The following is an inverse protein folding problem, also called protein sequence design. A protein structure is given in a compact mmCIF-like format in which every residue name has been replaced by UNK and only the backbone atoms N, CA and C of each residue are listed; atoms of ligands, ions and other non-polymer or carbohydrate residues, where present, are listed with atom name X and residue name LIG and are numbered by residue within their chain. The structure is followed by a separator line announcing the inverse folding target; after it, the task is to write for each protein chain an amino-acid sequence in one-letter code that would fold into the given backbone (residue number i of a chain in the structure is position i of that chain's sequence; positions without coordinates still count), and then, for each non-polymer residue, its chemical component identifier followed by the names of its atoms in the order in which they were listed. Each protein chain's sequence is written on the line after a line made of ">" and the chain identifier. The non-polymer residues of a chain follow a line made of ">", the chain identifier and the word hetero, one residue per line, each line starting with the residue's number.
data_IF_582856510469
#
_entry.id   IF_582856510469
#
_cell.length_a   1.000
_cell.length_b   1.000
_cell.length_c   1.000
_cell.angle_alpha   90.00
_cell.angle_beta   90.00
_cell.angle_gamma   90.00
#
_symmetry.space_group_name_H-M   'P 1'
#
loop_
_entity.id
_entity.type
_entity.pdbx_description
1 polymer ?
#
# COMPACT_ATOMS: atom_id res chain seq x y z
N UNK A 1 -20.06 61.45 4.86
CA UNK A 1 -18.74 61.34 5.46
C UNK A 1 -18.33 59.66 4.71
N UNK A 2 -17.33 59.56 4.55
CA UNK A 2 -16.95 58.54 4.24
C UNK A 2 -15.55 58.11 5.41
N UNK A 3 -15.73 56.63 5.15
CA UNK A 3 -14.92 55.85 6.30
C UNK A 3 -14.35 54.91 5.54
N UNK A 4 -13.51 54.52 5.11
CA UNK A 4 -12.62 53.63 4.83
C UNK A 4 -12.39 52.31 5.75
N UNK A 5 -12.51 51.43 5.23
CA UNK A 5 -12.06 49.76 5.95
C UNK A 5 -10.71 48.91 5.12
N UNK A 6 -9.89 48.94 6.21
CA UNK A 6 -8.47 48.32 5.28
C UNK A 6 -8.96 46.86 4.46
N UNK A 7 -7.81 47.01 3.31
CA UNK A 7 -7.88 45.71 2.31
C UNK A 7 -6.38 44.48 3.46
N UNK A 8 -7.11 44.05 3.92
CA UNK A 8 -6.65 42.83 4.36
C UNK A 8 -6.56 42.02 3.65
N UNK A 9 -5.70 41.17 2.38
CA UNK A 9 -5.38 39.81 1.95
C UNK A 9 -4.41 39.95 0.90
N UNK A 10 -3.02 39.32 0.55
CA UNK A 10 -2.96 37.70 0.84
C UNK A 10 -1.62 37.33 1.41
N UNK A 11 -0.72 36.27 2.04
CA UNK A 11 0.15 35.54 2.24
C UNK A 11 0.06 34.57 0.58
N UNK A 12 0.99 34.39 -0.01
CA UNK A 12 0.90 33.68 -0.73
C UNK A 12 1.97 32.23 -0.17
N UNK A 13 1.28 31.18 -0.91
CA UNK A 13 1.45 29.20 0.15
C UNK A 13 3.12 29.50 -0.57
N UNK A 14 4.24 29.41 0.33
CA UNK A 14 5.71 28.50 -0.16
C UNK A 14 5.79 27.37 -0.99
N UNK A 15 5.91 27.55 -2.30
CA UNK A 15 6.60 26.02 -2.54
C UNK A 15 7.92 25.75 -1.88
N UNK A 16 7.60 24.14 -1.05
CA UNK A 16 9.20 24.02 -0.92
C UNK A 16 9.65 22.74 -1.92
N UNK A 17 10.19 23.56 -2.49
CA UNK A 17 11.24 22.24 -3.52
C UNK A 17 12.46 21.70 -2.86
N UNK A 18 12.22 20.42 -2.38
CA UNK A 18 13.18 19.53 -1.73
C UNK A 18 14.73 19.85 -2.72
N UNK A 19 15.57 19.90 -2.90
CA UNK A 19 16.57 19.70 -3.46
C UNK A 19 17.68 18.70 -2.45
N UNK A 20 17.99 17.33 -3.30
CA UNK A 20 18.72 15.98 -2.81
C UNK A 20 20.13 16.43 -3.08
N UNK A 21 20.86 16.73 -2.33
CA UNK A 21 22.07 17.14 -2.26
C UNK A 21 22.74 15.40 -2.09
N UNK A 22 23.67 15.40 -3.34
CA UNK A 22 24.52 14.12 -3.07
C UNK A 22 25.52 14.38 -2.37
N UNK A 23 25.73 13.32 -1.24
CA UNK A 23 27.19 13.37 -0.31
C UNK A 23 27.94 12.01 -0.94
N UNK A 24 29.51 12.80 -1.24
CA UNK A 24 29.89 10.99 -1.87
C UNK A 24 30.90 11.15 -0.36
N UNK A 25 30.65 9.75 0.43
CA UNK A 25 31.30 9.76 1.46
C UNK A 25 32.75 8.68 1.27
N UNK A 26 33.50 9.15 1.64
CA UNK A 26 34.91 8.74 1.48
C UNK A 26 35.64 7.71 3.40
N UNK A 27 35.89 6.84 3.35
CA UNK A 27 36.23 6.22 4.74
C UNK A 27 37.21 5.46 4.25
N UNK A 28 38.08 5.97 5.23
CA UNK A 28 39.89 4.84 5.03
C UNK A 28 40.66 5.07 6.60
N UNK A 29 40.41 4.26 7.49
CA UNK A 29 41.41 4.03 8.70
C UNK A 29 41.62 1.85 8.52
N UNK A 30 42.45 1.41 8.68
CA UNK A 30 43.71 1.48 9.56
C UNK A 30 43.60 1.37 11.11
N UNK A 31 44.44 0.42 11.70
CA UNK A 31 45.43 -0.40 11.33
C UNK A 31 45.10 -1.50 12.11
N UNK A 32 45.81 -2.91 13.09
CA UNK A 32 47.49 -3.06 12.84
C UNK A 32 47.87 -4.79 12.94
N UNK A 33 48.79 -5.19 13.36
CA UNK A 33 49.22 -7.03 14.02
C UNK A 33 48.82 -8.07 12.54
N UNK A 34 50.41 -8.55 12.43
CA UNK A 34 51.54 -9.04 13.25
C UNK A 34 51.18 -10.08 14.24
N UNK A 35 52.00 -11.37 13.38
CA UNK A 35 53.41 -11.98 13.76
C UNK A 35 53.65 -13.00 12.42
N UNK A 36 54.88 -12.98 11.66
CA UNK A 36 56.01 -12.94 12.23
C UNK A 36 56.38 -14.72 11.93
N UNK A 37 57.28 -14.68 11.07
CA UNK A 37 58.28 -16.00 11.19
C UNK A 37 58.94 -15.95 10.39
N UNK A 38 60.64 -16.20 10.39
CA UNK A 38 61.98 -16.12 9.43
C UNK A 38 62.19 -17.44 9.40
N UNK A 39 62.75 -17.88 8.00
CA UNK A 39 64.22 -18.41 7.52
C UNK A 39 64.57 -17.62 6.16
N UNK A 40 66.59 -17.97 6.59
CA UNK A 40 67.27 -16.94 5.61
C UNK A 40 67.07 -18.10 4.16
N UNK A 41 67.82 -16.80 2.80
CA UNK A 41 68.32 -17.90 1.78
C UNK A 41 69.80 -17.65 2.49
N UNK A 42 70.61 -18.30 2.12
CA UNK A 42 71.98 -18.10 1.65
C UNK A 42 72.67 -19.28 0.41
N UNK A 43 73.56 -18.21 -0.44
CA UNK A 43 74.95 -17.48 -0.38
C UNK A 43 75.19 -18.16 -0.78
N UNK A 44 76.09 -18.58 -1.77
CA UNK A 44 77.18 -19.49 -2.59
C UNK A 44 78.72 -19.34 -1.86
N UNK A 45 79.57 -20.26 -2.20
CA UNK A 45 80.68 -20.63 -1.42
C UNK A 45 81.27 -21.02 -3.39
N UNK A 46 82.85 -20.05 -3.21
CA UNK A 46 83.81 -20.41 -3.89
C UNK A 46 85.05 -21.32 -3.86
N UNK A 47 85.43 -21.96 -4.38
CA UNK A 47 86.68 -22.36 -3.96
C UNK A 47 87.89 -23.45 -5.50
N UNK A 48 88.32 -22.46 -5.72
CA UNK A 48 89.19 -22.70 -7.20
C UNK A 48 90.42 -22.93 -6.49
N UNK A 49 90.74 -23.77 -6.57
CA UNK A 49 92.45 -24.46 -6.51
C UNK A 49 92.90 -25.63 -6.77
N UNK A 50 94.11 -26.15 -7.38
CA UNK A 50 94.95 -27.16 -7.21
C UNK A 50 94.49 -29.03 -7.11
N UNK A 51 94.78 -29.58 -8.12
CA UNK A 51 95.35 -30.52 -7.69
C UNK A 51 96.27 -30.92 -9.02
N UNK A 52 97.24 -30.70 -9.02
CA UNK A 52 98.73 -31.19 -10.52
C UNK A 52 98.94 -32.75 -10.10
N UNK A 53 99.14 -33.61 -11.28
CA UNK A 53 99.51 -34.76 -11.17
C UNK A 53 100.09 -35.78 -9.72
N UNK A 54 99.89 -37.08 -9.68
CA UNK A 54 100.65 -37.90 -10.50
C UNK A 54 99.56 -39.47 -10.69
N UNK A 55 99.43 -39.93 -11.83
CA UNK A 55 100.23 -41.60 -11.77
C UNK A 55 99.04 -42.42 -11.22
N UNK A 56 98.67 -43.83 -12.30
CA UNK A 56 98.10 -44.74 -12.65
C UNK A 56 97.04 -45.48 -11.45
N UNK A 57 96.13 -45.79 -12.27
CA UNK A 57 95.81 -47.55 -12.05
C UNK A 57 95.06 -48.26 -10.59
N UNK A 58 93.96 -47.62 -10.14
CA UNK A 58 93.02 -48.54 -9.25
C UNK A 58 91.88 -49.83 -10.46
N UNK A 59 92.07 -51.02 -10.14
CA UNK A 59 91.13 -51.63 -10.97
C UNK A 59 90.37 -51.19 -9.86
N UNK A 60 88.95 -52.22 -11.11
CA UNK A 60 87.43 -52.30 -11.51
C UNK A 60 86.94 -53.06 -9.77
N UNK A 61 86.33 -52.36 -9.00
CA UNK A 61 85.88 -53.11 -8.03
C UNK A 61 84.45 -52.69 -7.73
N UNK A 62 83.74 -52.08 -8.74
CA UNK A 62 82.35 -51.91 -9.48
C UNK A 62 82.04 -53.31 -8.61
N UNK A 63 81.50 -53.42 -7.64
CA UNK A 63 80.67 -54.68 -7.15
C UNK A 63 78.88 -54.57 -7.37
N UNK A 64 78.12 -55.08 -7.60
CA UNK A 64 76.89 -55.48 -7.72
C UNK A 64 75.97 -54.49 -7.32
N UNK A 65 76.45 -54.35 -5.48
CA UNK A 65 75.95 -52.86 -5.09
C UNK A 65 75.60 -51.88 -5.45
N UNK A 66 76.60 -51.19 -6.46
CA UNK A 66 75.81 -49.80 -7.62
C UNK A 66 74.97 -50.16 -8.13
N UNK A 67 74.28 -51.53 -8.54
CA UNK A 67 73.43 -51.96 -9.27
C UNK A 67 71.95 -52.07 -8.51
N UNK A 68 72.25 -52.40 -7.14
CA UNK A 68 70.80 -52.58 -6.32
C UNK A 68 70.85 -51.09 -6.06
N UNK A 69 71.74 -50.45 -5.73
CA UNK A 69 71.16 -49.28 -5.09
C UNK A 69 70.47 -48.27 -5.90
N UNK A 70 70.94 -48.24 -7.27
CA UNK A 70 70.20 -47.30 -8.41
C UNK A 70 69.00 -48.40 -8.99
N UNK A 71 68.70 -49.62 -8.35
CA UNK A 71 67.34 -49.80 -8.59
C UNK A 71 66.65 -49.80 -7.46
N UNK A 72 66.81 -50.07 -6.30
CA UNK A 72 66.50 -49.33 -4.91
C UNK A 72 66.02 -47.86 -5.56
N UNK A 73 67.00 -47.00 -5.83
CA UNK A 73 66.36 -45.54 -6.08
C UNK A 73 65.25 -45.57 -6.75
N UNK A 74 65.45 -46.31 -8.10
CA UNK A 74 64.24 -46.01 -8.93
C UNK A 74 62.93 -46.85 -8.91
N UNK A 75 62.95 -47.78 -7.69
CA UNK A 75 61.88 -48.24 -7.21
C UNK A 75 61.63 -47.13 -6.09
N UNK A 76 62.07 -46.88 -5.01
CA UNK A 76 61.58 -45.50 -4.16
C UNK A 76 60.91 -44.33 -5.00
N UNK A 77 61.62 -43.87 -6.21
CA UNK A 77 61.74 -42.56 -6.90
C UNK A 77 60.03 -43.47 -7.96
N UNK A 78 59.83 -44.58 -8.40
CA UNK A 78 58.52 -44.65 -8.45
C UNK A 78 57.26 -44.83 -7.70
N UNK A 79 57.48 -45.68 -6.39
CA UNK A 79 56.62 -45.85 -5.27
C UNK A 79 56.31 -44.11 -4.84
N UNK A 80 57.27 -43.56 -4.51
CA UNK A 80 56.41 -41.78 -4.13
C UNK A 80 55.92 -41.18 -5.63
N UNK A 81 56.24 -41.64 -6.88
CA UNK A 81 55.63 -40.87 -7.73
C UNK A 81 54.16 -41.58 -7.65
N UNK A 82 53.79 -43.11 -7.20
CA UNK A 82 52.48 -43.36 -6.85
C UNK A 82 51.69 -42.75 -6.17
N UNK A 83 52.27 -42.77 -5.00
CA UNK A 83 52.14 -41.87 -3.63
C UNK A 83 51.54 -39.93 -4.23
N UNK A 84 52.26 -39.67 -4.70
CA UNK A 84 52.33 -38.42 -5.06
C UNK A 84 51.12 -38.18 -6.11
N UNK A 85 50.46 -38.91 -6.69
CA UNK A 85 49.56 -39.50 -7.77
C UNK A 85 48.27 -39.72 -6.93
N UNK A 86 48.45 -40.25 -5.91
CA UNK A 86 47.29 -40.80 -4.87
C UNK A 86 46.99 -39.80 -4.31
N UNK A 87 47.91 -39.30 -3.65
CA UNK A 87 47.84 -37.75 -2.73
C UNK A 87 47.24 -36.47 -3.75
N UNK A 88 47.36 -36.69 -4.87
CA UNK A 88 47.00 -35.78 -6.15
C UNK A 88 45.40 -36.04 -6.28
N UNK A 89 45.13 -37.09 -6.80
CA UNK A 89 43.65 -37.68 -6.89
C UNK A 89 42.88 -37.86 -5.63
N UNK A 90 43.18 -37.92 -4.48
CA UNK A 90 42.43 -37.52 -3.29
C UNK A 90 42.35 -35.85 -2.98
N UNK A 91 43.10 -34.98 -3.58
CA UNK A 91 42.85 -33.43 -3.67
C UNK A 91 42.03 -33.24 -4.29
N UNK A 92 41.94 -33.79 -5.61
CA UNK A 92 41.00 -33.33 -7.03
C UNK A 92 40.22 -33.98 -6.42
N UNK A 93 39.73 -35.04 -6.12
CA UNK A 93 38.48 -35.83 -5.36
C UNK A 93 37.43 -34.80 -4.37
N UNK A 94 38.32 -34.37 -3.41
CA UNK A 94 38.00 -33.37 -2.42
C UNK A 94 37.61 -32.20 -3.00
N UNK A 95 38.44 -31.46 -3.72
CA UNK A 95 38.32 -30.56 -4.60
C UNK A 95 36.52 -30.54 -5.19
N UNK A 96 36.51 -31.90 -6.17
CA UNK A 96 35.55 -31.88 -6.90
C UNK A 96 34.02 -32.11 -5.93
N UNK A 97 34.25 -32.46 -4.56
CA UNK A 97 33.13 -32.78 -3.72
C UNK A 97 32.70 -31.09 -2.98
N UNK A 98 33.76 -30.33 -2.87
CA UNK A 98 33.71 -29.10 -1.90
C UNK A 98 32.49 -28.31 -3.10
N UNK A 99 33.32 -28.27 -4.59
CA UNK A 99 32.56 -27.89 -5.58
C UNK A 99 31.12 -28.30 -5.77
N UNK A 100 30.97 -29.49 -5.53
CA UNK A 100 29.69 -29.98 -5.72
C UNK A 100 28.41 -29.66 -4.51
N UNK A 101 29.19 -29.66 -3.39
CA UNK A 101 28.50 -29.36 -2.14
C UNK A 101 27.81 -27.30 -2.34
N UNK A 102 29.55 -27.04 -2.77
CA UNK A 102 29.26 -25.04 -2.79
C UNK A 102 28.02 -24.92 -4.04
N UNK A 103 27.79 -26.20 -4.94
CA UNK A 103 26.44 -26.07 -6.59
C UNK A 103 25.53 -26.08 -5.47
N UNK A 104 25.19 -26.83 -4.96
CA UNK A 104 24.04 -27.45 -3.79
C UNK A 104 23.74 -26.33 -3.05
N UNK A 105 24.50 -26.08 -2.21
CA UNK A 105 24.06 -24.87 -1.33
C UNK A 105 23.81 -23.69 -2.29
N UNK A 106 24.53 -23.16 -3.11
CA UNK A 106 23.45 -22.38 -4.12
C UNK A 106 22.56 -22.48 -4.45
N UNK A 107 22.34 -23.44 -4.99
CA UNK A 107 21.28 -24.24 -5.82
C UNK A 107 19.78 -23.82 -5.10
N UNK A 108 20.09 -24.50 -3.49
CA UNK A 108 19.39 -24.37 -2.82
C UNK A 108 19.13 -23.22 -1.67
N UNK A 109 19.93 -22.07 -1.68
CA UNK A 109 19.73 -20.70 -1.62
C UNK A 109 18.54 -19.94 -2.36
N UNK A 110 19.08 -20.21 -3.68
CA UNK A 110 18.15 -19.48 -4.95
C UNK A 110 16.65 -20.27 -4.87
N UNK A 111 16.86 -21.68 -4.97
CA UNK A 111 15.55 -21.72 -4.51
C UNK A 111 14.56 -21.43 -3.41
N UNK A 112 15.16 -20.92 -2.29
CA UNK A 112 14.69 -20.85 -1.24
C UNK A 112 13.99 -18.67 -1.69
N UNK A 113 15.44 -17.71 -2.08
CA UNK A 113 14.86 -16.86 -2.30
C UNK A 113 13.85 -16.51 -3.51
N UNK A 114 13.99 -17.35 -4.29
CA UNK A 114 12.99 -17.72 -5.78
C UNK A 114 11.50 -17.97 -4.71
N UNK A 115 10.99 -18.73 -3.58
CA UNK A 115 10.33 -18.76 -3.33
C UNK A 115 9.79 -17.96 -2.24
N UNK A 116 10.44 -17.04 -1.41
CA UNK A 116 10.01 -16.04 -0.67
C UNK A 116 9.91 -14.94 -1.34
N UNK A 117 10.55 -14.40 -2.81
CA UNK A 117 10.00 -13.55 -3.20
C UNK A 117 8.70 -13.84 -4.23
N UNK A 118 8.35 -14.85 -4.51
CA UNK A 118 7.12 -15.64 -5.22
C UNK A 118 6.22 -15.49 -3.95
N UNK A 119 6.37 -15.69 -2.74
CA UNK A 119 4.92 -15.44 -1.42
C UNK A 119 5.58 -14.22 -1.26
N UNK A 120 6.10 -13.68 -1.07
CA UNK A 120 6.17 -11.61 -0.93
C UNK A 120 5.18 -11.15 -2.67
N UNK A 121 5.80 -11.37 -3.14
CA UNK A 121 5.06 -11.16 -4.40
C UNK A 121 3.67 -11.60 -4.28
N UNK A 122 2.99 -12.46 -3.78
CA UNK A 122 1.84 -13.19 -3.96
C UNK A 122 0.81 -12.43 -2.90
N UNK A 123 1.32 -12.08 -2.07
CA UNK A 123 0.65 -11.29 -0.66
C UNK A 123 0.62 -10.30 -1.09
N UNK A 124 1.45 -9.10 -1.86
CA UNK A 124 1.04 -7.93 -2.47
C UNK A 124 0.55 -7.96 -3.24
N UNK A 125 -0.08 -8.98 -4.25
CA UNK A 125 -1.50 -8.80 -4.83
C UNK A 125 -2.07 -8.87 -4.63
N UNK A 126 -2.75 -9.88 -3.47
CA UNK A 126 -3.51 -10.22 -2.72
C UNK A 126 -4.08 -8.84 -2.02
N UNK A 127 -3.04 -8.30 -1.70
CA UNK A 127 -3.13 -7.10 -0.85
C UNK A 127 -3.92 -5.66 -1.92
N UNK A 128 -3.22 -5.41 -2.94
CA UNK A 128 -3.64 -4.82 -3.85
C UNK A 128 -5.13 -4.75 -4.04
N UNK A 129 -5.52 -6.26 -4.73
CA UNK A 129 -6.69 -6.35 -5.08
C UNK A 129 -7.63 -6.44 -3.84
N UNK A 130 -7.56 -6.32 -2.42
CA UNK A 130 -8.55 -6.31 -1.67
C UNK A 130 -9.04 -4.32 -1.65
N UNK A 131 -7.66 -3.94 -1.45
CA UNK A 131 -7.32 -2.80 -1.73
C UNK A 131 -8.42 -2.17 -2.98
N UNK A 132 -8.51 -2.65 -4.34
CA UNK A 132 -9.06 -2.03 -5.53
C UNK A 132 -10.37 -2.66 -4.82
N UNK A 133 -10.81 -3.55 -4.72
CA UNK A 133 -12.09 -4.46 -4.21
C UNK A 133 -12.84 -3.18 -2.94
N UNK A 134 -12.28 -2.93 -2.27
CA UNK A 134 -12.29 -2.18 -1.00
C UNK A 134 -12.97 -0.46 -1.27
N UNK A 135 -11.82 0.13 -2.72
CA UNK A 135 -11.99 1.20 -3.71
C UNK A 135 -13.80 1.08 -4.57
N UNK A 136 -13.81 0.09 -4.70
CA UNK A 136 -14.71 -0.58 -6.04
C UNK A 136 -15.90 -0.74 -5.08
N UNK A 137 -16.05 -1.24 -3.72
CA UNK A 137 -17.34 -1.39 -3.17
C UNK A 137 -18.09 -0.19 -2.59
N UNK A 138 -16.72 0.89 -1.85
CA UNK A 138 -17.09 2.55 -1.36
C UNK A 138 -17.48 3.34 -3.01
N UNK A 139 -17.19 3.42 -3.43
CA UNK A 139 -17.85 3.63 -5.21
C UNK A 139 -18.89 3.60 -5.37
N UNK A 140 -19.51 2.24 -4.92
CA UNK A 140 -20.54 1.68 -5.12
C UNK A 140 -21.86 2.13 -4.09
N UNK A 141 -20.76 2.56 -2.95
CA UNK A 141 -21.79 3.26 -1.94
C UNK A 141 -22.00 4.15 -1.60
N UNK A 142 -21.33 5.24 -2.64
CA UNK A 142 -20.81 6.53 -2.60
C UNK A 142 -22.30 6.90 -3.56
N UNK A 143 -22.35 6.25 -4.49
CA UNK A 143 -23.41 6.22 -6.11
C UNK A 143 -24.94 5.54 -6.20
N UNK A 144 -24.89 5.00 -4.72
CA UNK A 144 -25.99 4.60 -4.38
C UNK A 144 -26.90 5.48 -4.08
N UNK A 145 -28.72 4.93 -3.57
CA UNK A 145 -29.65 5.47 -3.00
C UNK A 145 -30.49 4.91 -1.76
N UNK A 146 -30.79 5.31 -0.94
CA UNK A 146 -31.37 4.96 0.31
C UNK A 146 -32.86 5.61 0.77
N UNK A 147 -33.72 4.82 1.27
CA UNK A 147 -35.02 5.86 1.58
C UNK A 147 -34.29 6.84 2.71
N UNK A 148 -35.36 7.93 3.06
CA UNK A 148 -35.10 8.39 4.58
C UNK A 148 -35.44 8.33 5.57
N UNK A 149 -36.43 7.53 5.37
CA UNK A 149 -36.28 6.64 6.74
C UNK A 149 -36.39 5.33 6.56
N UNK A 150 -35.54 4.75 6.98
CA UNK A 150 -35.58 3.56 7.05
C UNK A 150 -36.59 2.56 7.94
N UNK A 151 -37.60 1.23 6.90
CA UNK A 151 -38.69 0.69 7.03
C UNK A 151 -39.95 1.35 7.42
N UNK A 152 -39.69 2.87 6.61
CA UNK A 152 -40.82 3.46 6.70
C UNK A 152 -42.06 3.01 5.59
N UNK A 153 -43.18 4.07 5.79
CA UNK A 153 -44.30 3.80 4.72
C UNK A 153 -44.76 5.49 4.18
N UNK A 154 -45.05 5.65 3.09
CA UNK A 154 -45.85 6.86 2.23
C UNK A 154 -47.31 7.03 3.30
N UNK A 155 -47.46 7.84 4.25
CA UNK A 155 -48.47 8.41 4.79
C UNK A 155 -49.33 9.11 3.43
N UNK A 156 -48.76 10.25 3.16
CA UNK A 156 -48.93 11.47 2.98
C UNK A 156 -48.57 11.47 0.77
N UNK A 157 -49.32 10.97 0.03
CA UNK A 157 -48.93 10.96 -1.32
C UNK A 157 -48.85 12.64 -1.84
N UNK A 158 -47.69 12.63 -3.17
CA UNK A 158 -47.47 13.23 -3.39
C UNK A 158 -48.76 14.41 -4.78
N UNK A 159 -48.94 15.91 -4.93
CA UNK A 159 -50.10 16.28 -5.47
C UNK A 159 -51.55 15.81 -4.38
N UNK A 160 -51.34 15.38 -3.16
CA UNK A 160 -52.82 16.00 -2.83
C UNK A 160 -53.20 16.95 -2.17
N UNK A 161 -54.64 17.05 -2.94
CA UNK A 161 -55.37 18.45 -2.87
C UNK A 161 -55.81 18.65 -1.34
N UNK A 162 -55.94 20.03 -0.92
CA UNK A 162 -56.70 20.07 0.27
C UNK A 162 -55.83 21.89 0.56
N UNK A 163 -56.73 22.23 1.55
CA UNK A 163 -56.64 23.51 1.87
C UNK A 163 -55.76 23.67 2.92
N UNK A 164 -54.95 22.80 3.33
CA UNK A 164 -53.86 22.71 4.42
C UNK A 164 -52.31 22.81 3.85
N UNK A 165 -52.43 22.82 2.39
CA UNK A 165 -51.38 23.36 1.64
C UNK A 165 -51.22 24.54 1.09
N UNK A 166 -49.99 25.38 1.20
CA UNK A 166 -50.54 26.89 0.30
C UNK A 166 -50.69 26.95 -1.15
N UNK A 167 -50.13 26.00 -1.51
CA UNK A 167 -50.59 25.81 -2.82
C UNK A 167 -51.72 24.86 -3.20
N UNK A 168 -52.31 24.95 -2.37
CA UNK A 168 -53.59 23.93 -2.67
C UNK A 168 -53.41 22.21 -2.81
N UNK A 169 -52.15 22.03 -2.95
CA UNK A 169 -52.01 20.63 -3.32
C UNK A 169 -50.29 20.47 -2.64
N UNK A 170 -50.01 18.86 -2.22
CA UNK A 170 -48.82 18.24 -1.28
C UNK A 170 -47.89 18.14 -2.40
N UNK A 171 -46.79 19.43 -2.33
CA UNK A 171 -45.22 19.28 -2.73
C UNK A 171 -44.39 18.38 -2.70
N UNK A 172 -44.62 17.28 -1.47
CA UNK A 172 -43.58 16.30 -1.38
C UNK A 172 -44.33 15.09 -1.24
N UNK A 173 -43.64 14.08 -0.44
CA UNK A 173 -44.04 12.99 0.17
C UNK A 173 -43.99 12.92 1.74
N UNK A 174 -45.29 12.29 2.37
CA UNK A 174 -44.85 12.36 4.08
C UNK A 174 -44.73 10.74 4.15
N UNK A 175 -43.68 11.09 4.96
CA UNK A 175 -43.47 9.26 5.72
C UNK A 175 -43.38 9.47 6.99
N UNK A 176 -44.23 8.24 7.56
CA UNK A 176 -44.56 8.14 8.91
C UNK A 176 -43.37 7.37 9.21
N UNK A 177 -43.57 8.81 10.37
CA UNK A 177 -42.04 8.52 11.18
C UNK A 177 -42.84 9.49 12.83
N UNK A 178 -42.44 8.52 14.17
CA UNK A 178 -42.52 9.38 15.19
C UNK A 178 -41.50 10.09 15.53
N UNK A 179 -41.87 11.33 16.38
CA UNK A 179 -40.90 11.83 16.32
C UNK A 179 -39.61 11.74 17.38
N UNK A 180 -38.21 12.21 16.86
CA UNK A 180 -37.06 11.02 17.11
C UNK A 180 -36.72 10.11 16.43
N UNK A 181 -37.42 9.68 14.63
CA UNK A 181 -37.36 8.57 14.33
C UNK A 181 -35.46 9.54 13.18
N UNK A 182 -34.94 8.49 13.23
CA UNK A 182 -33.45 8.90 11.82
C UNK A 182 -34.09 9.06 10.96
N UNK A 183 -33.59 10.88 10.22
CA UNK A 183 -33.67 10.75 9.05
C UNK A 183 -32.31 11.14 8.51
N UNK A 184 -32.27 10.25 7.26
CA UNK A 184 -31.16 9.81 6.61
C UNK A 184 -30.97 10.78 4.84
N UNK A 185 -30.06 11.30 4.74
CA UNK A 185 -29.73 11.86 3.00
C UNK A 185 -29.91 10.56 2.41
N UNK A 186 -31.00 11.20 1.22
CA UNK A 186 -30.65 9.73 0.42
C UNK A 186 -30.23 9.45 -0.81
N UNK A 187 -28.95 10.40 -0.64
CA UNK A 187 -28.36 10.14 -1.79
C UNK A 187 -26.49 11.03 -1.21
N UNK A 188 -25.72 10.91 -2.31
CA UNK A 188 -24.11 11.78 -1.99
C UNK A 188 -24.91 12.81 -2.11
N UNK A 189 -24.42 13.56 -1.65
CA UNK A 189 -24.51 15.26 -2.06
C UNK A 189 -23.91 16.52 -1.22
N UNK A 190 -24.62 17.87 -1.10
CA UNK A 190 -24.13 19.06 -0.19
C UNK A 190 -24.90 19.51 0.12
N UNK A 191 -24.70 19.84 1.07
CA UNK A 191 -26.04 20.85 1.97
C UNK A 191 -26.09 22.19 2.00
N UNK A 192 -27.12 22.59 1.38
CA UNK A 192 -27.59 23.98 1.01
C UNK A 192 -28.36 25.05 1.76
N UNK A 193 -28.85 24.14 2.49
CA UNK A 193 -30.17 24.84 3.52
C UNK A 193 -29.90 24.04 5.25
N UNK A 194 -29.88 24.68 6.21
CA UNK A 194 -30.16 23.47 6.97
C UNK A 194 -30.72 24.79 8.50
N UNK A 195 -31.70 24.97 8.56
CA UNK A 195 -32.56 25.76 9.53
C UNK A 195 -33.55 25.59 9.86
N UNK A 196 -34.35 26.85 9.42
CA UNK A 196 -35.73 27.14 10.09
C UNK A 196 -36.43 27.58 8.12
N UNK A 197 -37.23 26.67 7.64
CA UNK A 197 -36.75 27.19 6.70
C UNK A 197 -38.84 27.17 6.31
N UNK A 198 -39.33 27.67 7.40
CA UNK A 198 -40.62 28.61 7.80
C UNK A 198 -41.84 27.69 7.71
N UNK A 199 -42.40 27.40 6.54
CA UNK A 199 -43.63 26.08 6.88
C UNK A 199 -43.44 24.42 7.11
N UNK A 200 -41.96 24.60 6.53
CA UNK A 200 -41.31 23.48 7.16
C UNK A 200 -40.56 23.18 8.55
N UNK A 201 -40.61 24.56 9.07
CA UNK A 201 -40.40 23.81 10.36
C UNK A 201 -38.30 24.49 10.32
N UNK A 202 -38.08 23.33 11.01
CA UNK A 202 -36.64 22.77 11.00
C UNK A 202 -36.48 22.37 9.74
N UNK A 203 -35.61 22.14 8.73
CA UNK A 203 -35.19 21.72 7.53
C UNK A 203 -34.03 21.45 6.94
N UNK A 204 -33.79 20.70 5.99
CA UNK A 204 -32.52 20.42 5.41
C UNK A 204 -32.71 20.56 3.89
N UNK A 205 -32.31 21.21 3.13
CA UNK A 205 -32.11 21.21 1.50
C UNK A 205 -30.21 20.33 1.40
N UNK A 206 -30.44 19.54 0.59
CA UNK A 206 -29.24 18.86 -0.22
C UNK A 206 -29.55 18.90 -1.75
N UNK A 207 -28.09 19.62 -2.11
CA UNK A 207 -27.95 19.33 -3.68
C UNK A 207 -27.07 18.07 -3.76
N UNK A 208 -27.67 17.34 -4.74
CA UNK A 208 -27.53 16.06 -5.37
C UNK A 208 -26.49 15.85 -6.17
N UNK A 209 -25.54 14.55 -6.60
CA UNK A 209 -24.47 14.58 -7.49
C UNK A 209 -25.02 14.88 -8.52
N UNK A 210 -26.22 14.06 -8.91
CA UNK A 210 -27.16 13.99 -10.31
C UNK A 210 -27.43 15.58 -10.82
N UNK A 211 -27.53 16.58 -9.52
CA UNK A 211 -27.90 18.38 -10.00
C UNK A 211 -28.89 18.38 -9.67
N UNK A 212 -30.04 17.62 -8.76
CA UNK A 212 -31.04 17.99 -8.25
C UNK A 212 -31.19 18.17 -7.13
N UNK A 213 -32.03 18.60 -6.25
CA UNK A 213 -32.11 19.32 -5.04
C UNK A 213 -33.48 17.82 -4.16
N UNK A 214 -32.53 17.82 -2.92
CA UNK A 214 -33.91 16.95 -2.15
C UNK A 214 -33.79 17.90 -0.45
N UNK A 215 -34.97 18.15 -0.19
CA UNK A 215 -35.51 18.97 1.24
C UNK A 215 -36.14 17.68 2.40
N UNK A 216 -35.79 17.84 3.41
CA UNK A 216 -35.90 17.14 4.71
C UNK A 216 -37.05 17.57 5.73
N UNK A 217 -38.21 18.42 6.15
CA UNK A 217 -38.93 19.15 6.34
C UNK A 217 -39.11 18.31 7.98
N UNK A 218 -40.42 19.37 9.08
CA UNK A 218 -40.51 19.44 10.33
C UNK A 218 -39.64 18.29 10.90
N UNK A 219 -38.42 18.73 11.13
CA UNK A 219 -37.41 18.02 12.15
C UNK A 219 -37.66 18.47 13.62
N UNK A 220 -37.56 17.28 14.35
CA UNK A 220 -37.29 17.59 15.13
C UNK A 220 -35.94 18.36 15.64
N UNK A 221 -34.52 17.61 15.09
CA UNK A 221 -33.55 18.52 15.20
C UNK A 221 -32.54 18.11 14.45
N UNK A 222 -32.00 18.86 13.79
CA UNK A 222 -30.88 18.62 12.37
C UNK A 222 -29.27 18.48 12.93
N UNK A 223 -28.71 17.68 12.53
CA UNK A 223 -27.55 16.95 12.28
C UNK A 223 -26.41 17.32 11.90
N UNK A 224 -26.48 18.29 10.46
CA UNK A 224 -25.65 18.95 9.63
C UNK A 224 -25.39 20.11 9.77
N UNK A 225 -24.77 21.04 8.71
CA UNK A 225 -24.22 22.40 8.48
C UNK A 225 -24.01 22.21 7.07
N UNK A 226 -24.52 23.72 6.72
CA UNK A 226 -24.39 24.38 4.95
C UNK A 226 -22.86 24.31 4.72
N UNK A 227 -22.92 23.77 3.65
CA UNK A 227 -21.42 23.55 2.92
C UNK A 227 -21.27 21.86 3.41
N UNK A 228 -21.76 21.03 4.25
CA UNK A 228 -21.31 19.84 4.35
C UNK A 228 -21.68 18.49 3.42
N UNK A 229 -21.00 18.21 2.98
CA UNK A 229 -21.05 17.02 2.19
C UNK A 229 -21.62 16.00 3.17
N UNK A 230 -22.47 15.09 2.07
CA UNK A 230 -23.35 13.86 2.94
C UNK A 230 -23.03 13.00 2.00
N UNK A 231 -23.59 11.60 2.66
CA UNK A 231 -23.31 10.39 1.99
C UNK A 231 -24.22 9.24 1.67
N UNK A 232 -24.76 8.55 1.05
CA UNK A 232 -25.96 8.12 1.20
C UNK A 232 -26.55 7.42 2.57
N UNK A 233 -27.46 6.87 3.25
CA UNK A 233 -27.25 6.19 4.64
C UNK A 233 -27.25 7.49 5.82
N UNK A 234 -26.72 8.81 5.32
CA UNK A 234 -25.84 9.48 6.69
C UNK A 234 -26.75 10.22 7.05
N UNK A 235 -26.84 9.94 8.66
CA UNK A 235 -28.13 10.95 9.49
C UNK A 235 -27.79 12.44 9.35
N UNK A 236 -28.48 12.93 8.80
CA UNK A 236 -28.87 14.63 8.84
C UNK A 236 -29.67 15.11 9.39
N UNK A 237 -30.26 14.18 10.43
CA UNK A 237 -31.57 14.99 11.65
C UNK A 237 -32.33 13.71 11.98
N UNK A 238 -33.22 14.79 12.94
CA UNK A 238 -34.31 13.34 13.18
C UNK A 238 -35.84 14.09 12.88
N UNK A 239 -36.85 12.98 12.45
CA UNK A 239 -38.17 13.39 12.32
C UNK A 239 -39.23 14.02 13.63
N UNK A 240 -40.09 14.61 13.39
CA UNK A 240 -40.53 15.75 14.09
C UNK A 240 -42.01 16.10 13.53
N UNK A 241 -42.81 17.48 14.48
CA UNK A 241 -43.68 18.05 13.73
C UNK A 241 -43.12 19.53 14.00
N UNK A 242 -42.36 20.04 13.52
CA UNK A 242 -41.72 21.54 13.43
C UNK A 242 -42.54 22.30 12.30
N UNK A 243 -42.57 23.84 12.53
CA UNK A 243 -43.24 24.39 11.74
C UNK A 243 -45.01 24.22 11.25
N UNK A 244 -45.44 23.81 10.26
CA UNK A 244 -46.57 23.79 9.60
C UNK A 244 -47.11 22.06 9.43
N UNK A 245 -47.51 21.49 10.50
CA UNK A 245 -47.87 20.20 10.58
C UNK A 245 -48.76 19.41 11.39
N UNK A 246 -49.44 18.66 11.28
CA UNK A 246 -50.86 18.26 12.15
C UNK A 246 -50.15 17.37 13.04
N UNK A 247 -49.18 16.49 12.68
CA UNK A 247 -48.27 15.36 13.68
C UNK A 247 -46.84 15.36 13.38
N UNK A 248 -46.37 14.26 14.11
CA UNK A 248 -45.10 13.48 13.70
C UNK A 248 -44.90 12.73 12.45
N UNK A 249 -44.05 13.07 11.68
CA UNK A 249 -43.95 12.44 10.53
C UNK A 249 -42.23 12.95 9.67
N UNK A 250 -41.94 12.53 8.14
CA UNK A 250 -40.91 13.35 7.50
C UNK A 250 -41.61 13.84 6.54
N UNK A 251 -41.57 14.61 6.17
CA UNK A 251 -41.58 15.11 4.80
C UNK A 251 -40.55 15.64 3.91
N UNK A 252 -40.32 14.69 2.48
CA UNK A 252 -39.79 15.03 1.79
C UNK A 252 -40.17 15.82 0.24
N UNK A 253 -39.15 16.20 -0.21
CA UNK A 253 -38.84 16.48 -1.68
C UNK A 253 -38.11 16.39 -2.51
N UNK A 254 -38.46 16.13 -3.78
CA UNK A 254 -37.26 16.17 -4.75
C UNK A 254 -37.58 17.02 -5.85
N UNK A 255 -36.60 17.88 -5.78
CA UNK A 255 -36.86 19.17 -6.72
C UNK A 255 -35.78 19.44 -7.96
N UNK A 256 -35.65 19.77 -9.05
CA UNK A 256 -35.35 20.70 -9.74
C UNK A 256 -34.31 22.25 -9.20
N UNK A 257 -34.35 22.38 -8.78
CA UNK A 257 -33.47 23.53 -8.04
C UNK A 257 -34.01 23.71 -6.42
N UNK A 258 -33.16 24.47 -6.06
CA UNK A 258 -33.73 25.14 -4.15
C UNK A 258 -34.64 25.15 -4.02
N UNK A 259 -35.23 26.45 -5.03
CA UNK A 259 -36.51 26.93 -4.73
C UNK A 259 -37.69 25.89 -4.83
N UNK A 260 -38.60 27.07 -3.86
CA UNK A 260 -40.00 26.57 -3.51
C UNK A 260 -40.51 26.48 -5.59
N UNK A 261 -42.06 25.35 -5.25
CA UNK A 261 -42.20 25.07 -6.84
C UNK A 261 -41.48 24.96 -8.05
N UNK A 262 -40.15 24.20 -7.62
CA UNK A 262 -39.63 23.21 -8.56
C UNK A 262 -39.48 21.72 -8.38
N UNK A 263 -40.30 21.51 -7.50
CA UNK A 263 -40.88 19.82 -7.32
C UNK A 263 -40.73 18.69 -7.85
N UNK A 264 -41.01 17.93 -7.82
CA UNK A 264 -41.08 16.63 -8.57
C UNK A 264 -41.43 15.67 -8.50
N UNK A 265 -41.93 14.46 -8.61
CA UNK A 265 -42.21 13.06 -8.12
C UNK A 265 -41.31 12.46 -7.32
N UNK A 266 -41.59 12.48 -5.78
CA UNK A 266 -40.59 12.26 -5.14
C UNK A 266 -40.35 10.93 -4.93
N UNK A 267 -41.56 9.71 -5.46
CA UNK A 267 -41.37 8.27 -5.42
C UNK A 267 -41.00 7.97 -7.01
N UNK A 268 -41.17 8.57 -8.04
CA UNK A 268 -40.60 8.58 -9.06
C UNK A 268 -38.83 8.82 -9.46
N UNK A 269 -38.65 9.75 -8.55
CA UNK A 269 -37.08 10.03 -8.28
C UNK A 269 -36.67 9.25 -7.50
N UNK A 270 -37.15 8.43 -6.69
CA UNK A 270 -36.51 7.56 -5.80
C UNK A 270 -36.39 6.40 -6.02
N UNK A 271 -37.47 5.78 -6.89
CA UNK A 271 -37.39 4.75 -7.61
C UNK A 271 -36.37 4.60 -9.02
N UNK A 272 -36.38 5.67 -9.64
CA UNK A 272 -35.39 5.81 -10.82
C UNK A 272 -33.72 5.88 -10.21
N UNK A 273 -33.55 5.69 -8.86
CA UNK A 273 -32.08 5.68 -8.50
C UNK A 273 -32.29 4.34 -7.49
N UNK A 274 -33.42 3.26 -7.69
CA UNK A 274 -33.48 2.18 -7.27
C UNK A 274 -33.93 2.11 -6.08
N UNK A 275 -34.45 2.80 -5.10
CA UNK A 275 -34.88 2.92 -3.94
C UNK A 275 -36.77 2.51 -3.80
N UNK A 276 -36.81 1.67 -3.51
CA UNK A 276 -38.01 0.90 -3.22
C UNK A 276 -39.25 2.02 -1.97
N UNK A 277 -39.58 2.56 -2.33
CA UNK A 277 -40.90 3.08 -1.20
C UNK A 277 -42.48 2.81 -1.56
#
# INVERSE_FOLDING_TARGET
>A
MALIRPTGKHRRPSRITRTTAGAAGVAALTTTGVISGLAAPALAADSSADHASTGLTQAIAINDTLADEIDAQAAAQKQAAVEAAAQKKAEDAARQKAAEQKRKAEAAAKEKAKKEAEAKAAKEAKERARERAARDAERKRLNGYVAPVAGSYVSTSYKAGGAMWSSGSHTGIDFHAASGTSVQAVGAGTVVEAGWGGAYGNNVVIKMNDGTYTQYGHLSSINVTVGQSVTPGQQIGLSGSTGNSSGPHLHFEARTGAEYGSDIDPIAYLRSHGVAV
#
